data_IF_697942216652
#
_entry.id   IF_697942216652
#
_cell.length_a   1.000
_cell.length_b   1.000
_cell.length_c   1.000
_cell.angle_alpha   90.00
_cell.angle_beta   90.00
_cell.angle_gamma   90.00
#
_symmetry.space_group_name_H-M   'P 1'
#
loop_
_entity.id
_entity.type
_entity.pdbx_description
1 polymer ?
#
# COMPACT_ATOMS: atom_id res chain seq x y z
N UNK A 1 23.08 29.31 19.66
CA UNK A 1 22.91 28.97 18.44
C UNK A 1 23.62 27.34 18.47
N UNK A 2 22.40 26.81 18.70
CA UNK A 2 22.41 25.17 18.47
C UNK A 2 20.71 24.44 17.74
N UNK A 3 20.57 25.05 16.52
CA UNK A 3 19.49 24.13 15.78
C UNK A 3 20.40 22.73 15.93
N UNK A 4 19.71 21.76 16.01
CA UNK A 4 19.51 20.35 16.64
C UNK A 4 18.76 20.08 15.32
N UNK A 5 19.74 19.69 14.54
CA UNK A 5 18.81 19.54 13.13
C UNK A 5 18.01 18.11 13.70
N UNK A 6 16.45 17.72 14.23
CA UNK A 6 16.00 16.67 14.55
C UNK A 6 15.96 15.85 13.27
N UNK A 7 16.46 15.06 13.02
CA UNK A 7 16.96 13.81 12.30
C UNK A 7 15.18 12.73 12.33
N UNK A 8 14.45 13.10 11.60
CA UNK A 8 13.51 12.28 11.96
C UNK A 8 13.94 10.95 11.09
N UNK A 9 12.65 10.22 11.66
CA UNK A 9 12.98 8.33 11.87
C UNK A 9 12.30 7.93 10.20
N UNK A 10 12.88 8.15 8.95
CA UNK A 10 12.56 8.40 7.89
C UNK A 10 12.66 6.81 7.47
N UNK A 11 13.63 5.99 8.36
CA UNK A 11 13.49 4.58 7.55
C UNK A 11 12.59 3.62 7.91
N UNK A 12 12.18 3.91 9.40
CA UNK A 12 10.60 3.09 9.92
C UNK A 12 9.75 3.46 9.13
N UNK A 13 9.29 4.72 9.15
CA UNK A 13 8.18 4.76 8.37
C UNK A 13 7.86 4.79 7.02
N UNK A 14 9.37 4.31 6.54
CA UNK A 14 8.66 3.88 4.71
C UNK A 14 8.63 1.89 5.03
N UNK A 15 9.12 1.53 5.48
CA UNK A 15 9.40 0.21 6.18
C UNK A 15 8.01 -0.18 6.33
N UNK A 16 6.90 0.60 7.29
CA UNK A 16 6.05 0.51 7.79
C UNK A 16 4.97 0.53 6.26
N UNK A 17 5.30 1.57 5.89
CA UNK A 17 4.59 2.29 4.48
C UNK A 17 4.19 1.13 3.22
N UNK A 18 6.13 0.31 3.08
CA UNK A 18 5.95 -0.63 2.20
C UNK A 18 4.85 -2.21 2.74
N UNK A 19 5.00 -2.28 3.94
CA UNK A 19 4.38 -3.21 4.38
C UNK A 19 2.33 -3.14 4.65
N UNK A 20 2.28 -1.47 5.09
CA UNK A 20 0.86 -1.03 5.09
C UNK A 20 0.54 -1.40 2.82
N UNK A 21 1.49 -1.11 2.15
CA UNK A 21 0.89 -0.87 0.71
C UNK A 21 0.61 -2.61 0.81
N UNK A 22 1.59 -3.46 0.64
CA UNK A 22 1.51 -4.55 0.49
C UNK A 22 0.64 -5.87 0.80
N UNK A 23 0.33 -5.48 2.45
CA UNK A 23 -1.29 -5.65 2.87
C UNK A 23 -2.30 -5.06 1.94
N UNK A 24 -2.13 -4.22 1.92
CA UNK A 24 -3.32 -3.25 1.13
C UNK A 24 -3.56 -4.03 -0.28
N UNK A 25 -2.61 -3.99 -0.91
CA UNK A 25 -2.57 -4.92 -2.13
C UNK A 25 -3.18 -6.37 -1.76
N UNK A 26 -2.75 -6.88 -1.38
CA UNK A 26 -3.47 -8.37 -1.02
C UNK A 26 -4.96 -8.47 -0.68
N UNK A 27 -5.17 -7.52 0.56
CA UNK A 27 -6.78 -7.27 0.36
C UNK A 27 -7.56 -6.91 -0.82
N UNK A 28 -7.15 -6.15 -1.22
CA UNK A 28 -7.85 -6.00 -3.03
C UNK A 28 -7.89 -7.10 -3.79
N UNK A 29 -6.66 -8.19 -3.95
CA UNK A 29 -6.50 -9.20 -4.41
C UNK A 29 -7.86 -9.97 -3.95
N UNK A 30 -8.23 -10.35 -2.22
CA UNK A 30 -8.83 -11.47 -1.84
C UNK A 30 -10.65 -11.39 -2.35
N UNK A 31 -10.90 -9.62 -2.28
CA UNK A 31 -12.14 -9.17 -2.52
C UNK A 31 -12.12 -9.01 -4.06
N UNK A 32 -11.23 -9.22 -4.99
CA UNK A 32 -11.44 -9.18 -6.38
C UNK A 32 -12.12 -10.57 -6.93
N UNK A 33 -11.31 -11.54 -5.72
CA UNK A 33 -11.59 -13.74 -5.49
C UNK A 33 -13.31 -13.27 -5.84
N UNK A 34 -13.83 -12.68 -4.79
CA UNK A 34 -15.46 -12.97 -4.37
C UNK A 34 -16.06 -11.87 -4.90
N UNK A 35 -16.02 -11.06 -5.60
CA UNK A 35 -16.61 -10.07 -6.43
C UNK A 35 -17.60 -10.59 -7.30
N UNK A 36 -19.15 -10.42 -7.28
CA UNK A 36 -20.27 -11.22 -7.84
C UNK A 36 -20.02 -10.37 -9.62
N UNK A 37 -19.87 -9.01 -9.77
CA UNK A 37 -20.07 -8.28 -11.07
C UNK A 37 -18.26 -7.88 -11.47
N UNK A 38 -18.55 -8.15 -12.91
CA UNK A 38 -17.02 -7.95 -13.54
C UNK A 38 -16.33 -6.58 -13.28
N UNK A 39 -16.97 -5.18 -13.09
CA UNK A 39 -16.72 -4.25 -13.16
C UNK A 39 -15.94 -3.73 -11.74
N UNK A 40 -16.37 -4.01 -10.48
CA UNK A 40 -15.80 -4.28 -8.83
C UNK A 40 -15.00 -5.60 -8.88
N UNK A 41 -14.80 -6.49 -9.63
CA UNK A 41 -13.52 -7.01 -9.83
C UNK A 41 -12.30 -6.35 -10.33
N UNK A 42 -12.71 -5.76 -11.34
CA UNK A 42 -11.49 -5.38 -12.32
C UNK A 42 -11.31 -3.64 -11.73
N UNK A 43 -12.13 -3.35 -10.49
CA UNK A 43 -11.75 -2.09 -9.79
C UNK A 43 -10.80 -2.37 -8.42
N UNK A 44 -10.87 -3.75 -7.87
CA UNK A 44 -10.22 -4.21 -7.22
C UNK A 44 -8.91 -4.40 -7.00
N UNK A 45 -9.03 -5.26 -8.94
CA UNK A 45 -7.64 -5.50 -9.26
C UNK A 45 -6.60 -4.27 -9.94
N UNK A 46 -7.09 -3.61 -10.07
CA UNK A 46 -6.31 -1.70 -10.36
C UNK A 46 -6.34 -1.32 -9.15
N UNK A 47 -6.75 -1.82 -8.30
CA UNK A 47 -6.18 -1.29 -6.58
C UNK A 47 -5.15 -1.79 -6.61
N UNK A 48 -5.12 -3.36 -6.52
CA UNK A 48 -4.34 -4.48 -6.01
C UNK A 48 -3.05 -3.69 -6.17
N UNK A 49 -2.81 -3.60 -8.22
CA UNK A 49 -1.76 -3.37 -9.03
C UNK A 49 -1.24 -2.25 -8.46
N UNK A 50 -1.94 -1.04 -8.29
CA UNK A 50 -1.34 -0.14 -7.67
C UNK A 50 -0.67 0.27 -6.03
N UNK A 51 -1.19 -0.48 -5.62
CA UNK A 51 -0.26 -1.10 -4.38
C UNK A 51 0.72 -1.84 -4.22
N UNK A 52 1.01 -2.82 -5.06
CA UNK A 52 1.82 -3.54 -5.28
C UNK A 52 3.10 -3.00 -5.91
N UNK A 53 2.72 -1.51 -7.20
CA UNK A 53 3.62 -0.70 -7.43
C UNK A 53 4.47 0.12 -6.38
N UNK A 54 3.43 0.66 -5.19
CA UNK A 54 3.97 1.29 -3.68
C UNK A 54 5.15 0.67 -3.06
N UNK A 55 4.71 -0.73 -2.93
CA UNK A 55 4.94 -1.42 -1.79
C UNK A 55 6.78 -1.58 -2.60
N UNK A 56 7.10 -1.57 -3.32
CA UNK A 56 8.50 -2.00 -4.26
C UNK A 56 9.44 -0.60 -3.48
#
# INVERSE_FOLDING_TARGET
MTNAETAWPQASERDEDKRYFATRARWHEDRAEVAIDASTRTLHLRFARMYHTRAQ
#
